data_IF_627232664301
#
_entry.id   IF_627232664301
#
_cell.length_a   1.000
_cell.length_b   1.000
_cell.length_c   1.000
_cell.angle_alpha   90.00
_cell.angle_beta   90.00
_cell.angle_gamma   90.00
#
_symmetry.space_group_name_H-M   'P 1'
#
loop_
_entity.id
_entity.type
_entity.pdbx_description
1 polymer ?
#
# COMPACT_ATOMS: atom_id res chain seq x y z
N UNK A 1 32.19 -7.95 3.18
CA UNK A 1 32.81 -6.69 3.93
C UNK A 1 32.03 -6.68 5.33
N UNK A 2 32.39 -6.97 6.44
CA UNK A 2 31.49 -6.18 7.93
C UNK A 2 32.50 -5.12 8.20
N UNK A 3 32.00 -4.20 8.62
CA UNK A 3 32.68 -2.73 9.28
C UNK A 3 31.62 -2.88 10.57
N UNK A 4 32.02 -2.25 11.55
CA UNK A 4 31.41 -2.17 12.97
C UNK A 4 31.03 -3.17 13.68
N UNK A 5 30.46 -3.39 14.58
CA UNK A 5 30.86 -4.31 16.01
C UNK A 5 29.41 -4.73 16.58
N UNK A 6 29.26 -6.26 16.55
CA UNK A 6 28.55 -7.09 17.03
C UNK A 6 27.35 -7.63 15.83
N UNK A 7 28.10 -7.72 14.66
CA UNK A 7 27.49 -8.26 13.23
C UNK A 7 27.14 -9.63 13.67
N UNK A 8 26.48 -10.32 13.16
CA UNK A 8 25.92 -11.93 12.84
C UNK A 8 25.92 -12.36 11.61
N UNK A 9 26.66 -12.85 10.20
CA UNK A 9 27.08 -12.77 8.94
C UNK A 9 27.14 -14.15 8.69
N UNK A 10 26.20 -14.80 7.50
CA UNK A 10 25.96 -15.86 7.18
C UNK A 10 25.95 -16.31 6.08
N UNK A 11 27.01 -16.98 5.04
CA UNK A 11 26.46 -17.29 3.58
C UNK A 11 27.43 -16.10 2.73
N UNK A 12 27.25 -16.29 1.78
CA UNK A 12 27.78 -15.64 0.48
C UNK A 12 28.21 -14.18 0.21
N UNK A 13 29.19 -13.63 -0.19
CA UNK A 13 29.38 -12.05 -0.48
C UNK A 13 27.95 -11.25 0.03
N UNK A 14 27.90 -11.55 1.88
CA UNK A 14 26.88 -10.86 2.76
C UNK A 14 28.03 -9.32 2.47
N UNK A 15 27.36 -8.00 2.61
CA UNK A 15 27.86 -7.10 2.80
C UNK A 15 27.56 -5.90 4.16
N UNK A 16 27.80 -5.61 4.83
CA UNK A 16 28.01 -4.14 5.97
C UNK A 16 28.84 -2.96 5.77
N UNK A 17 28.43 -2.33 5.21
CA UNK A 17 29.31 -1.23 5.33
C UNK A 17 29.67 -0.65 6.62
N UNK A 18 28.91 -0.59 7.46
CA UNK A 18 28.91 0.13 8.47
C UNK A 18 27.95 -0.42 9.54
N UNK A 19 27.55 -0.27 11.28
CA UNK A 19 26.53 -0.58 11.68
C UNK A 19 26.61 -1.39 12.93
N UNK A 20 25.89 -1.58 14.12
CA UNK A 20 25.99 -2.53 14.59
C UNK A 20 24.64 -3.53 15.09
N UNK A 21 24.66 -4.69 15.60
CA UNK A 21 24.11 -5.74 15.70
C UNK A 21 22.71 -5.89 14.67
N UNK A 22 23.47 -6.26 13.47
CA UNK A 22 22.73 -6.83 12.31
C UNK A 22 23.08 -7.99 12.65
N UNK A 23 22.39 -9.05 11.58
CA UNK A 23 22.07 -10.40 11.20
C UNK A 23 22.08 -10.43 9.82
N UNK A 24 23.12 -11.11 9.18
CA UNK A 24 22.42 -11.24 7.66
C UNK A 24 22.63 -13.02 7.94
N UNK A 25 21.67 -14.04 7.00
CA UNK A 25 21.93 -14.91 6.42
C UNK A 25 21.09 -15.21 4.87
N UNK A 26 22.38 -15.87 4.00
CA UNK A 26 22.08 -15.92 2.63
C UNK A 26 23.18 -15.95 1.46
N UNK A 27 22.98 -15.00 1.06
CA UNK A 27 23.69 -14.65 -0.14
C UNK A 27 23.74 -13.06 -0.73
N UNK A 28 24.82 -12.57 -1.00
CA UNK A 28 24.92 -11.06 -1.58
C UNK A 28 23.64 -10.10 -0.66
N UNK A 29 23.67 -10.25 0.33
CA UNK A 29 22.97 -9.12 1.01
C UNK A 29 24.08 -7.45 1.29
N UNK A 30 23.42 -6.36 1.07
CA UNK A 30 23.97 -5.36 1.46
C UNK A 30 22.95 -4.66 2.37
N UNK A 31 24.09 -4.00 4.28
CA UNK A 31 23.48 -3.30 5.03
C UNK A 31 24.65 -2.07 4.64
N UNK A 32 23.76 -1.48 4.29
CA UNK A 32 24.64 0.34 4.34
C UNK A 32 23.84 1.17 5.56
N UNK A 33 24.84 1.48 6.40
CA UNK A 33 24.25 2.54 7.37
C UNK A 33 23.11 2.18 8.59
N UNK A 34 23.50 0.63 8.68
CA UNK A 34 22.28 0.34 9.48
C UNK A 34 22.55 -0.32 10.70
N UNK A 35 21.67 -0.44 11.93
CA UNK A 35 22.18 -0.62 13.33
C UNK A 35 20.30 -2.07 13.15
N UNK A 36 20.77 -2.88 14.41
CA UNK A 36 19.64 -4.09 14.44
C UNK A 36 18.60 -4.32 13.53
N UNK A 37 19.34 -4.21 12.23
CA UNK A 37 18.34 -5.42 10.87
C UNK A 37 18.50 -6.80 11.12
N UNK A 38 17.64 -7.46 10.65
CA UNK A 38 17.85 -9.12 10.66
C UNK A 38 17.26 -8.96 8.83
N UNK A 39 17.90 -9.46 7.83
CA UNK A 39 18.05 -10.18 6.76
C UNK A 39 18.04 -11.65 6.61
N UNK A 40 17.52 -12.01 5.43
CA UNK A 40 17.55 -13.05 5.36
C UNK A 40 17.20 -13.46 4.26
N UNK A 41 17.85 -14.20 3.44
CA UNK A 41 17.51 -14.45 1.63
C UNK A 41 18.51 -13.95 0.74
N UNK A 42 18.49 -13.63 -0.39
CA UNK A 42 18.89 -13.08 -1.57
C UNK A 42 19.35 -11.44 -1.95
N UNK A 43 20.32 -11.13 -2.22
CA UNK A 43 20.15 -9.67 -3.27
C UNK A 43 19.73 -8.51 -2.14
N UNK A 44 19.08 -8.36 -1.15
CA UNK A 44 18.60 -7.45 0.03
C UNK A 44 19.33 -6.26 0.30
N UNK A 45 19.06 -4.77 -0.31
CA UNK A 45 19.59 -3.92 0.57
C UNK A 45 18.74 -3.50 1.76
N UNK A 46 19.48 -3.01 2.56
CA UNK A 46 19.00 -2.17 3.79
C UNK A 46 19.56 -1.04 4.04
N UNK A 47 18.83 -0.28 4.35
CA UNK A 47 19.67 0.99 5.32
C UNK A 47 18.60 1.56 6.47
N UNK A 48 19.14 2.13 7.23
CA UNK A 48 18.54 2.31 8.93
C UNK A 48 18.18 1.56 9.90
N UNK A 49 17.47 1.41 10.42
CA UNK A 49 17.04 0.38 12.10
C UNK A 49 16.22 -0.22 12.26
N UNK A 50 16.29 -1.62 12.85
CA UNK A 50 15.40 -2.61 13.05
C UNK A 50 14.38 -2.74 12.21
N UNK A 51 14.85 -2.96 10.75
CA UNK A 51 14.33 -3.90 9.72
C UNK A 51 14.72 -5.20 9.93
N UNK A 52 13.58 -5.88 9.73
CA UNK A 52 13.18 -7.75 9.27
C UNK A 52 13.06 -7.47 7.59
N UNK A 53 13.66 -8.16 7.12
CA UNK A 53 13.56 -8.55 5.49
C UNK A 53 14.36 -10.21 5.97
N UNK A 54 13.10 -11.10 4.74
CA UNK A 54 13.21 -12.21 4.32
C UNK A 54 12.70 -12.52 2.94
N UNK A 55 13.55 -12.57 1.91
CA UNK A 55 13.17 -12.80 0.74
C UNK A 55 14.30 -12.01 -0.44
N UNK A 56 14.09 -11.90 -1.36
CA UNK A 56 15.09 -11.61 -2.70
C UNK A 56 14.98 -10.06 -3.17
N UNK A 57 15.94 -9.86 -3.50
CA UNK A 57 15.97 -8.26 -4.06
C UNK A 57 15.49 -7.28 -3.54
N UNK A 58 14.94 -7.34 -2.57
CA UNK A 58 14.11 -6.13 -2.05
C UNK A 58 15.13 -5.12 -1.09
N UNK A 59 14.65 -3.66 -1.28
CA UNK A 59 15.52 -2.69 -1.35
C UNK A 59 14.75 -1.59 0.16
N UNK A 60 15.04 -1.37 1.05
CA UNK A 60 14.53 -1.04 2.09
C UNK A 60 15.50 0.47 2.63
N UNK A 61 14.74 1.19 3.03
CA UNK A 61 15.64 2.84 3.74
C UNK A 61 14.52 3.11 4.65
N UNK A 62 14.80 3.06 5.92
CA UNK A 62 14.45 3.39 7.14
C UNK A 62 14.12 2.85 8.05
N UNK A 63 12.86 2.91 9.33
CA UNK A 63 13.14 1.76 10.29
C UNK A 63 11.76 1.04 10.77
N UNK A 64 12.18 -0.04 11.07
CA UNK A 64 11.07 -0.79 11.62
C UNK A 64 10.24 -1.53 10.42
N UNK A 65 10.75 -1.43 9.47
CA UNK A 65 10.00 -1.84 8.22
C UNK A 65 10.07 -3.66 8.45
N UNK A 66 8.98 -4.69 8.03
CA UNK A 66 9.27 -6.35 8.63
C UNK A 66 8.68 -6.43 6.44
N UNK A 67 9.24 -6.44 5.57
CA UNK A 67 9.15 -7.48 4.40
C UNK A 67 9.71 -8.35 3.96
N UNK A 68 8.57 -9.11 2.97
CA UNK A 68 9.19 -10.49 2.59
C UNK A 68 8.34 -10.54 1.27
N UNK A 69 8.96 -11.31 0.38
CA UNK A 69 8.89 -11.76 -0.98
C UNK A 69 9.96 -11.34 -1.55
N UNK A 70 9.45 -10.67 -3.12
CA UNK A 70 10.15 -10.29 -4.03
C UNK A 70 10.10 -9.23 -4.47
N UNK A 71 11.40 -7.96 -5.25
CA UNK A 71 11.70 -6.96 -5.45
C UNK A 71 10.89 -5.60 -4.85
N UNK A 72 10.76 -5.60 -3.39
CA UNK A 72 9.91 -4.42 -2.78
C UNK A 72 11.07 -3.68 -2.44
N UNK A 73 10.19 -2.08 -2.94
CA UNK A 73 11.03 -0.85 -2.77
C UNK A 73 10.25 -0.74 -1.80
N UNK A 74 10.48 -0.42 -0.07
CA UNK A 74 9.87 0.36 0.65
C UNK A 74 10.99 1.45 1.50
N UNK A 75 10.35 2.42 1.95
CA UNK A 75 10.82 3.80 2.58
C UNK A 75 9.49 4.49 3.66
N UNK A 76 10.44 4.40 5.22
CA UNK A 76 9.98 5.31 5.91
C UNK A 76 10.17 4.14 6.88
N UNK A 77 9.12 4.29 8.22
CA UNK A 77 8.93 3.54 9.33
C UNK A 77 7.55 2.64 9.63
N UNK A 78 7.84 1.63 10.21
CA UNK A 78 6.77 0.46 10.75
C UNK A 78 6.27 0.10 9.73
N UNK A 79 6.54 0.12 8.17
CA UNK A 79 5.68 -0.53 6.92
C UNK A 79 5.50 -2.05 6.98
N UNK A 80 4.81 -2.63 7.29
CA UNK A 80 4.43 -4.34 6.42
C UNK A 80 4.43 -4.77 5.42
N UNK A 81 5.08 -5.40 4.70
CA UNK A 81 4.79 -5.45 3.37
C UNK A 81 5.51 -6.89 2.87
N UNK A 82 4.49 -7.85 2.22
CA UNK A 82 4.13 -8.85 1.79
C UNK A 82 4.16 -9.02 0.38
N UNK A 83 4.53 -9.81 -0.51
CA UNK A 83 4.75 -10.18 -1.76
C UNK A 83 5.59 -9.81 -2.99
N UNK A 84 5.25 -9.53 -3.93
CA UNK A 84 6.04 -8.75 -5.38
C UNK A 84 5.93 -7.80 -5.68
N UNK A 85 6.79 -6.94 -6.27
CA UNK A 85 7.30 -5.57 -6.78
C UNK A 85 6.17 -4.47 -6.31
N UNK A 86 6.43 -5.00 -4.95
CA UNK A 86 5.58 -3.22 -3.69
C UNK A 86 6.75 -2.26 -3.73
N UNK A 87 6.02 -0.60 -4.20
CA UNK A 87 6.61 0.36 -3.76
C UNK A 87 6.03 1.19 -2.46
N UNK A 88 6.34 1.28 -1.22
CA UNK A 88 5.31 1.39 -0.02
C UNK A 88 6.72 2.49 0.16
N UNK A 89 5.62 3.85 0.21
CA UNK A 89 6.35 4.93 1.23
C UNK A 89 5.74 5.69 2.50
N UNK A 90 6.29 6.08 3.52
CA UNK A 90 5.52 6.51 4.50
C UNK A 90 5.55 5.68 5.46
N UNK A 91 4.53 6.01 6.64
CA UNK A 91 4.90 4.76 7.80
C UNK A 91 3.12 3.90 8.03
N UNK A 92 3.72 2.92 8.92
CA UNK A 92 2.65 1.98 8.91
C UNK A 92 2.03 1.71 8.38
N UNK A 93 1.75 1.45 6.86
CA UNK A 93 1.31 0.74 6.07
C UNK A 93 1.42 -0.93 6.12
N UNK A 94 0.37 -1.50 5.64
CA UNK A 94 0.33 -2.74 5.60
C UNK A 94 0.08 -3.29 3.91
N UNK A 95 0.55 -3.87 3.38
CA UNK A 95 0.49 -4.72 2.20
C UNK A 95 0.91 -5.98 1.78
N UNK A 96 -0.12 -6.46 1.19
CA UNK A 96 0.13 -7.81 0.64
C UNK A 96 -0.68 -8.56 -0.50
N UNK A 97 0.25 -8.50 -1.72
CA UNK A 97 0.68 -8.65 -3.09
C UNK A 97 1.32 -8.40 -3.90
N UNK A 98 0.71 -8.02 -5.09
CA UNK A 98 2.17 -7.62 -6.03
C UNK A 98 1.38 -6.33 -6.80
N UNK A 99 2.40 -5.80 -7.34
CA UNK A 99 2.54 -4.43 -8.23
C UNK A 99 1.80 -3.31 -7.38
N UNK A 100 1.88 -3.21 -6.30
CA UNK A 100 0.52 -2.04 -5.71
C UNK A 100 1.92 -0.67 -5.31
N UNK A 101 1.76 0.68 -5.47
CA UNK A 101 2.45 2.03 -5.53
C UNK A 101 1.68 2.61 -3.69
N UNK A 102 1.80 2.88 -3.33
CA UNK A 102 1.63 3.55 -1.36
C UNK A 102 2.27 4.75 -1.23
N UNK A 103 2.06 5.71 -1.15
CA UNK A 103 2.53 7.00 -0.37
C UNK A 103 1.53 7.61 0.47
N UNK A 104 2.24 7.22 2.14
CA UNK A 104 1.32 7.70 2.85
C UNK A 104 1.66 6.96 3.93
N UNK A 105 0.26 7.26 5.09
CA UNK A 105 0.19 6.21 5.99
C UNK A 105 -0.34 5.57 6.64
N UNK A 106 -1.01 4.43 7.49
CA UNK A 106 -1.60 3.63 8.09
C UNK A 106 -2.43 2.87 6.85
N UNK A 107 -2.52 3.10 5.44
CA UNK A 107 -2.70 2.58 4.69
C UNK A 107 -2.59 0.61 4.92
N UNK A 108 -4.18 -0.02 4.41
CA UNK A 108 -3.86 -1.60 4.79
C UNK A 108 -4.53 -1.47 2.93
N UNK A 109 -3.43 -2.70 2.20
CA UNK A 109 -3.73 -3.04 0.89
C UNK A 109 -3.67 -4.69 0.53
N UNK A 110 -4.80 -4.97 0.35
CA UNK A 110 -4.61 -6.83 -0.12
C UNK A 110 -4.99 -6.81 -1.77
N UNK A 111 -4.52 -7.07 -1.99
CA UNK A 111 -4.02 -7.50 -3.63
C UNK A 111 -3.10 -7.06 -4.74
N UNK A 112 -3.54 -6.64 -6.06
CA UNK A 112 -2.84 -6.33 -6.92
C UNK A 112 -2.91 -4.87 -7.47
N UNK A 113 -1.47 -4.24 -8.26
CA UNK A 113 -1.82 -3.23 -8.98
C UNK A 113 -2.89 -2.21 -8.62
N UNK A 114 -2.89 -1.86 -6.91
CA UNK A 114 -3.25 -1.05 -6.08
C UNK A 114 -2.52 0.67 -6.05
N UNK A 115 -3.40 1.86 -6.50
CA UNK A 115 -2.13 2.96 -6.48
C UNK A 115 -2.75 3.58 -5.26
N UNK A 116 -2.00 3.86 -4.03
CA UNK A 116 -2.69 4.63 -2.68
C UNK A 116 -2.08 5.82 -2.35
N UNK A 117 -2.46 7.15 -2.38
CA UNK A 117 -1.76 7.91 -1.55
C UNK A 117 -2.61 8.89 -0.90
N UNK A 118 -2.10 8.74 0.57
CA UNK A 118 -2.79 9.47 1.60
C UNK A 118 -2.95 8.62 2.83
N UNK A 119 -3.68 8.87 3.92
CA UNK A 119 -3.96 7.63 4.92
C UNK A 119 -4.92 7.37 4.97
N UNK A 120 -4.99 6.15 5.90
CA UNK A 120 -5.98 5.65 6.65
C UNK A 120 -7.06 4.35 5.47
N UNK A 121 -6.44 4.44 4.08
CA UNK A 121 -7.30 3.82 2.85
C UNK A 121 -7.45 2.41 3.28
N UNK A 122 -8.02 1.24 2.88
CA UNK A 122 -8.46 0.00 3.17
C UNK A 122 -9.03 -0.20 1.93
N UNK A 123 -8.00 -0.99 1.32
CA UNK A 123 -8.31 -1.70 -0.23
C UNK A 123 -8.06 -3.75 -0.24
N UNK A 124 -8.65 -3.89 -0.97
CA UNK A 124 -8.96 -4.89 -1.09
C UNK A 124 -9.94 -5.62 -2.38
N UNK A 125 -8.80 -6.21 -3.72
CA UNK A 125 -8.81 -6.61 -4.85
C UNK A 125 -7.80 -5.58 -5.81
N UNK A 126 -7.90 -5.71 -7.12
CA UNK A 126 -7.00 -5.47 -8.32
C UNK A 126 -7.09 -3.97 -9.04
N UNK A 127 -6.29 -3.26 -9.15
CA UNK A 127 -6.42 -1.83 -10.04
C UNK A 127 -6.90 -1.17 -9.25
N UNK A 128 -6.95 -1.06 -8.06
CA UNK A 128 -7.83 0.21 -7.38
C UNK A 128 -7.27 0.99 -7.58
N UNK A 129 -7.68 2.70 -7.25
CA UNK A 129 -6.89 4.12 -7.34
C UNK A 129 -7.83 4.26 -6.00
N UNK A 130 -7.04 5.33 -4.74
CA UNK A 130 -7.43 5.81 -3.74
C UNK A 130 -6.24 6.63 -3.37
N UNK A 131 -7.00 7.89 -3.30
CA UNK A 131 -6.47 9.41 -3.12
C UNK A 131 -7.18 10.32 -2.61
N UNK A 132 -6.41 10.07 -1.04
CA UNK A 132 -7.00 11.06 0.19
C UNK A 132 -7.22 10.09 1.33
N UNK A 133 -7.83 10.62 2.33
CA UNK A 133 -8.20 9.86 3.71
C UNK A 133 -9.35 8.74 3.74
N UNK A 134 -9.22 7.96 4.39
CA UNK A 134 -10.54 6.41 5.38
C UNK A 134 -10.95 6.47 3.98
N UNK A 135 -10.67 5.78 2.49
CA UNK A 135 -11.41 5.19 1.79
C UNK A 135 -11.51 3.99 2.39
N UNK A 136 -12.53 3.42 1.66
CA UNK A 136 -12.33 1.73 1.75
C UNK A 136 -12.77 1.14 0.32
N UNK A 137 -12.62 0.20 -0.47
CA UNK A 137 -12.20 0.18 -2.00
C UNK A 137 -12.46 -1.85 -2.04
N UNK A 138 -13.56 -2.07 -2.23
CA UNK A 138 -13.49 -3.67 -2.51
C UNK A 138 -13.81 -4.02 -3.66
N UNK A 139 -12.97 -4.54 -4.67
CA UNK A 139 -13.31 -5.34 -5.97
C UNK A 139 -12.31 -4.71 -6.85
N UNK A 140 -12.50 -4.34 -8.29
CA UNK A 140 -11.32 -4.26 -9.31
C UNK A 140 -12.09 -2.98 -10.07
N UNK A 141 -10.84 -2.09 -9.83
CA UNK A 141 -10.70 -1.31 -11.69
C UNK A 141 -11.55 0.33 -10.87
N UNK A 142 -11.61 0.33 -9.15
CA UNK A 142 -12.86 1.67 -8.43
C UNK A 142 -11.09 2.44 -8.43
N UNK A 143 -12.08 3.93 -8.77
CA UNK A 143 -11.03 4.58 -8.04
C UNK A 143 -12.22 5.85 -7.07
N UNK A 144 -11.13 5.76 -5.86
CA UNK A 144 -11.90 7.07 -4.97
C UNK A 144 -10.88 8.02 -4.79
N UNK A 145 -11.37 9.78 -5.05
CA UNK A 145 -10.73 10.62 -4.44
C UNK A 145 -11.95 11.51 -3.60
N UNK A 146 -10.64 11.75 -2.48
CA UNK A 146 -11.37 12.49 -1.39
C UNK A 146 -11.64 11.74 -0.22
N UNK A 147 -12.50 11.85 0.68
CA UNK A 147 -12.37 11.47 2.31
C UNK A 147 -13.36 10.47 2.08
N UNK A 148 -13.49 9.55 2.91
CA UNK A 148 -14.28 8.45 3.89
C UNK A 148 -15.66 7.94 2.32
N UNK A 149 -14.84 7.95 1.16
CA UNK A 149 -15.68 6.97 0.70
C UNK A 149 -15.34 5.43 0.76
N UNK A 150 -17.38 4.64 0.11
CA UNK A 150 -16.95 3.53 0.29
C UNK A 150 -17.51 3.16 -0.96
N UNK A 151 -16.30 2.46 -1.79
CA UNK A 151 -17.10 1.27 -3.15
C UNK A 151 -16.84 0.21 -2.97
N UNK A 152 -17.73 -0.55 -3.47
CA UNK A 152 -17.96 -2.27 -3.63
C UNK A 152 -18.57 -2.49 -4.91
N UNK A 153 -17.44 -3.34 -5.62
CA UNK A 153 -17.67 -3.64 -6.54
C UNK A 153 -16.78 -3.70 -7.84
N UNK A 154 -17.08 -2.80 -9.22
CA UNK A 154 -15.91 -2.74 -10.17
C UNK A 154 -16.59 -1.36 -11.05
N UNK A 155 -15.42 -0.31 -11.43
CA UNK A 155 -15.14 0.22 -12.31
C UNK A 155 -16.02 1.41 -11.61
N UNK A 156 -16.12 1.57 -10.29
CA UNK A 156 -16.63 2.83 -9.93
C UNK A 156 -16.18 4.00 -9.50
N UNK A 157 -16.10 5.00 -9.87
CA UNK A 157 -15.80 6.48 -9.99
C UNK A 157 -16.19 7.16 -9.08
N UNK A 158 -15.44 7.96 -7.77
CA UNK A 158 -16.04 8.83 -6.69
C UNK A 158 -14.80 10.00 -6.12
N UNK A 159 -15.82 11.02 -6.75
CA UNK A 159 -14.94 12.51 -5.81
C UNK A 159 -15.43 12.87 -5.28
N UNK A 160 -15.26 12.90 -3.93
CA UNK A 160 -15.76 13.96 -2.45
C UNK A 160 -15.92 13.29 -1.45
N UNK A 161 -16.44 13.24 -0.62
CA UNK A 161 -16.56 12.81 0.89
C UNK A 161 -18.04 11.91 1.44
N UNK A 162 -17.73 10.89 1.98
CA UNK A 162 -18.81 10.19 2.62
C UNK A 162 -19.80 9.60 1.67
N UNK A 163 -19.31 9.45 0.08
CA UNK A 163 -20.09 8.62 -1.04
C UNK A 163 -19.69 7.02 -0.45
N UNK A 164 -21.01 6.11 -0.96
CA UNK A 164 -21.32 4.94 -1.50
C UNK A 164 -21.59 4.55 -2.54
N UNK A 165 -20.85 3.78 -3.41
CA UNK A 165 -20.74 2.89 -4.54
C UNK A 165 -20.78 1.97 -4.33
N UNK A 166 -22.14 0.89 -4.99
CA UNK A 166 -21.96 -0.38 -4.92
C UNK A 166 -22.22 -1.27 -6.47
N UNK A 167 -21.81 -2.01 -6.90
CA UNK A 167 -22.15 -2.58 -7.95
C UNK A 167 -21.04 -1.93 -9.36
N UNK A 168 -21.12 -1.80 -10.28
CA UNK A 168 -20.40 -1.75 -11.57
C UNK A 168 -21.05 -0.46 -12.24
N UNK A 169 -19.59 0.41 -12.23
CA UNK A 169 -19.62 1.90 -13.17
C UNK A 169 -20.46 2.77 -13.02
N UNK A 170 -20.75 3.12 -11.55
CA UNK A 170 -21.41 4.10 -10.62
C UNK A 170 -20.48 5.45 -10.35
N UNK A 171 -20.94 6.50 -10.98
CA UNK A 171 -19.95 7.52 -10.66
C UNK A 171 -20.58 8.70 -10.06
N UNK A 172 -19.88 9.38 -9.18
CA UNK A 172 -20.36 9.73 -7.99
C UNK A 172 -19.49 11.31 -7.59
N UNK A 173 -20.13 12.44 -7.62
CA UNK A 173 -19.14 13.15 -7.44
C UNK A 173 -20.15 14.62 -6.30
N UNK A 174 -19.24 14.73 -5.02
CA UNK A 174 -19.78 15.28 -4.21
C UNK A 174 -20.18 14.50 -2.49
N UNK A 175 -21.38 14.72 -1.75
CA UNK A 175 -21.21 14.89 -0.51
C UNK A 175 -22.28 13.91 -0.43
N UNK A 176 -22.10 12.64 0.49
CA UNK A 176 -22.91 11.61 1.06
C UNK A 176 -24.24 10.96 0.41
N UNK A 177 -23.71 10.69 -1.19
CA UNK A 177 -24.32 10.18 -1.96
C UNK A 177 -24.29 8.69 -2.12
N UNK A 178 -25.42 8.04 -2.53
CA UNK A 178 -25.50 6.34 -2.39
C UNK A 178 -25.72 6.55 -4.25
N UNK A 179 -24.78 5.62 -4.45
CA UNK A 179 -25.29 4.80 -5.87
C UNK A 179 -25.11 3.20 -5.83
N UNK A 180 -26.20 2.92 -6.02
CA UNK A 180 -26.55 1.04 -5.72
C UNK A 180 -26.75 0.13 -7.35
N UNK A 181 -26.10 -0.61 -7.82
CA UNK A 181 -26.68 -1.08 -8.88
C UNK A 181 -25.80 -0.53 -9.92
N UNK A 182 -25.96 -0.55 -11.54
CA UNK A 182 -25.32 -0.36 -12.51
C UNK A 182 -25.70 1.07 -13.26
N UNK A 183 -24.38 1.70 -13.64
CA UNK A 183 -24.23 3.02 -14.34
C UNK A 183 -25.09 4.03 -13.88
N UNK A 184 -25.03 3.88 -12.47
CA UNK A 184 -25.98 5.10 -11.86
C UNK A 184 -24.34 6.72 -11.54
N UNK A 185 -25.17 7.85 -11.92
CA UNK A 185 -24.47 8.86 -11.92
C UNK A 185 -24.83 9.87 -10.75
N UNK A 186 -24.21 10.38 -9.74
CA UNK A 186 -24.54 11.23 -8.99
C UNK A 186 -23.77 12.32 -8.60
N UNK A 187 -24.67 13.58 -8.77
CA UNK A 187 -23.46 15.11 -8.89
C UNK A 187 -24.49 15.74 -7.78
N UNK A 188 -23.58 15.94 -6.39
CA UNK A 188 -24.10 17.12 -5.59
C UNK A 188 -24.40 16.47 -4.25
N UNK A 189 -25.03 16.62 -3.03
CA UNK A 189 -24.98 16.07 -1.92
C UNK A 189 -26.80 15.19 -1.54
N UNK A 190 -26.45 14.61 -0.82
CA UNK A 190 -27.55 13.36 0.11
C UNK A 190 -28.17 12.78 -1.33
N UNK A 191 -27.71 12.42 -2.55
CA UNK A 191 -28.53 11.74 -3.37
C UNK A 191 -28.17 10.40 -3.02
N UNK A 192 -29.31 9.49 -3.52
CA UNK A 192 -29.74 8.09 -3.78
C UNK A 192 -30.29 7.79 -4.95
N UNK A 193 -29.56 6.86 -5.51
CA UNK A 193 -29.92 6.02 -6.86
C UNK A 193 -29.68 4.61 -6.30
N UNK A 194 -30.87 3.71 -6.59
CA UNK A 194 -30.91 2.18 -6.55
C UNK A 194 -31.09 1.98 -7.83
N UNK A 195 -31.03 0.99 -8.77
CA UNK A 195 -31.26 0.37 -9.74
C UNK A 195 -29.82 0.42 -11.04
N UNK A 196 -30.33 0.39 -12.22
CA UNK A 196 -29.55 1.07 -13.66
C UNK A 196 -29.44 2.65 -14.13
N UNK A 197 -29.08 2.69 -14.57
CA UNK A 197 -28.70 3.60 -15.38
C UNK A 197 -29.63 5.32 -14.59
N UNK A 198 -29.72 5.55 -13.29
CA UNK A 198 -30.39 6.35 -12.65
C UNK A 198 -29.30 7.76 -12.77
N UNK A 199 -29.84 8.87 -12.57
CA UNK A 199 -28.93 9.94 -13.44
C UNK A 199 -29.69 11.47 -12.06
N UNK A 200 -29.34 11.63 -10.85
CA UNK A 200 -29.18 12.94 -10.19
C UNK A 200 -28.63 13.82 -10.49
N UNK A 201 -28.81 15.10 -9.95
CA UNK A 201 -27.75 16.13 -9.86
C UNK A 201 -28.75 17.05 -8.74
N UNK A 202 -28.03 17.52 -8.03
CA UNK A 202 -28.75 18.71 -6.51
C UNK A 202 -28.38 18.03 -5.08
N UNK A 203 -29.23 18.45 -4.45
CA UNK A 203 -29.07 18.02 -3.02
C UNK A 203 -30.33 17.21 -2.93
N UNK A 204 -30.91 16.35 -1.90
CA UNK A 204 -31.84 15.41 -1.24
C UNK A 204 -32.00 15.95 -0.20
#
# INVERSE_FOLDING_TARGET
LVSGSVNTVSGDLNTIANGYYNTISGAQNVINNGNYNGVIGTANYVQGSANLVNGNANALVGNLNVVGGSNNNVAGTANGVAGNCNNVVGSSNGVIGSGNNLNGNLNVVQGNINSVQGSTNVIAGNSNTAIGNSNNIIGNINTAIGSSNTLTGNLNQVLGNQNTAIGLSNVIVGNSNLAAGVANSQIGSNNVAVGNSNSQFGNS
#
